data_IF_644897315162
#
_entry.id   IF_644897315162
#
_cell.length_a   1.000
_cell.length_b   1.000
_cell.length_c   1.000
_cell.angle_alpha   90.00
_cell.angle_beta   90.00
_cell.angle_gamma   90.00
#
_symmetry.space_group_name_H-M   'P 1'
#
loop_
_entity.id
_entity.type
_entity.pdbx_description
1 polymer ?
#
# COMPACT_ATOMS: atom_id res chain seq x y z
N UNK A 1 13.85 35.10 53.66
CA UNK A 1 13.21 33.57 53.49
C UNK A 1 11.66 32.88 53.21
N UNK A 2 11.73 32.71 52.25
CA UNK A 2 9.80 32.08 52.07
C UNK A 2 9.77 31.40 50.84
N UNK A 3 9.77 30.90 50.21
CA UNK A 3 10.30 30.20 48.99
C UNK A 3 8.78 29.39 48.92
N UNK A 4 7.68 30.00 47.46
CA UNK A 4 6.45 29.50 47.73
C UNK A 4 6.86 28.51 46.23
N UNK A 5 7.21 27.52 46.00
CA UNK A 5 6.91 27.01 44.87
C UNK A 5 5.40 26.56 44.51
N UNK A 6 4.66 27.08 43.17
CA UNK A 6 3.65 26.90 42.82
C UNK A 6 3.75 25.88 41.86
N UNK A 7 3.02 24.61 41.78
CA UNK A 7 4.13 23.15 41.50
C UNK A 7 2.30 23.63 40.28
N UNK A 8 2.38 23.81 38.66
CA UNK A 8 1.27 24.25 37.76
C UNK A 8 1.39 22.42 37.69
N UNK A 9 0.57 21.87 37.45
CA UNK A 9 0.49 20.33 37.04
C UNK A 9 -0.32 21.14 35.60
N UNK A 10 0.25 20.61 34.73
CA UNK A 10 -0.41 20.82 33.40
C UNK A 10 -1.27 19.54 33.21
N UNK A 11 -2.36 19.54 33.27
CA UNK A 11 -2.98 18.21 32.83
C UNK A 11 -2.83 18.75 31.27
N UNK A 12 -2.22 18.13 30.60
CA UNK A 12 -2.02 17.14 29.33
C UNK A 12 -3.70 16.45 28.99
N UNK A 13 -4.20 16.76 28.84
CA UNK A 13 -5.87 16.30 28.24
C UNK A 13 -4.96 15.60 27.06
N UNK A 14 -4.90 14.65 27.26
CA UNK A 14 -4.35 13.34 26.43
C UNK A 14 -5.79 13.63 25.60
N UNK A 15 -6.33 14.12 24.76
CA UNK A 15 -7.47 13.27 24.42
C UNK A 15 -7.59 11.54 23.38
N UNK A 16 -7.11 11.04 24.43
CA UNK A 16 -7.63 9.18 23.90
C UNK A 16 -8.79 9.22 23.14
N UNK A 17 -8.80 9.93 21.42
CA UNK A 17 -9.87 9.40 20.80
C UNK A 17 -9.89 7.94 21.16
N UNK A 18 -11.09 7.68 21.59
CA UNK A 18 -11.49 6.07 21.99
C UNK A 18 -11.94 5.91 20.39
N UNK A 19 -10.85 4.42 20.45
CA UNK A 19 -11.11 3.94 18.56
C UNK A 19 -12.21 4.00 18.62
N UNK A 20 -13.01 4.23 17.25
CA UNK A 20 -13.97 4.03 16.56
C UNK A 20 -14.08 3.32 16.07
N UNK A 21 -15.51 2.38 16.69
CA UNK A 21 -16.10 0.93 16.36
C UNK A 21 -16.49 1.05 14.86
N UNK A 22 -16.65 0.80 13.55
CA UNK A 22 -17.30 0.86 12.70
C UNK A 22 -18.40 0.02 12.22
N UNK A 23 -18.25 -1.13 13.30
CA UNK A 23 -19.48 -2.01 13.55
C UNK A 23 -19.59 -2.56 14.56
N UNK A 24 -20.45 -1.12 15.36
CA UNK A 24 -20.51 -1.34 17.16
C UNK A 24 -21.59 -3.04 17.46
N UNK A 25 -22.48 -2.87 16.43
CA UNK A 25 -23.58 -4.07 16.60
C UNK A 25 -23.82 -4.98 15.71
N UNK A 26 -22.47 -5.09 15.18
CA UNK A 26 -22.30 -6.19 13.74
C UNK A 26 -23.03 -5.52 12.60
N UNK A 27 -23.27 -4.20 12.52
CA UNK A 27 -23.67 -3.25 11.16
C UNK A 27 -22.94 -2.32 11.15
N UNK A 28 -22.37 -1.36 9.76
CA UNK A 28 -21.46 -0.57 9.20
C UNK A 28 -22.86 0.52 10.17
N UNK A 29 -22.17 1.63 10.99
CA UNK A 29 -22.35 2.62 11.41
C UNK A 29 -22.37 4.28 10.22
N UNK A 30 -23.09 4.99 10.48
CA UNK A 30 -23.42 5.75 9.01
C UNK A 30 -21.90 6.32 8.56
N UNK A 31 -21.63 6.36 7.67
CA UNK A 31 -20.25 6.60 6.58
C UNK A 31 -20.78 6.69 5.06
N UNK A 32 -20.26 7.80 4.97
CA UNK A 32 -20.30 7.92 3.23
C UNK A 32 -19.20 7.84 2.43
N UNK A 33 -19.24 7.50 1.28
CA UNK A 33 -18.16 7.11 0.35
C UNK A 33 -16.77 8.43 0.07
N UNK A 34 -16.05 7.65 0.26
CA UNK A 34 -15.30 8.82 0.57
C UNK A 34 -14.41 9.24 1.66
N UNK A 35 -15.55 9.08 3.08
CA UNK A 35 -15.55 9.42 3.92
C UNK A 35 -13.91 9.13 4.60
N UNK A 36 -12.71 10.06 5.15
CA UNK A 36 -11.63 9.32 6.17
C UNK A 36 -12.26 8.36 6.95
N UNK A 37 -11.18 7.09 6.74
CA UNK A 37 -11.24 6.55 7.95
C UNK A 37 -10.09 6.75 8.82
N UNK A 38 -10.37 6.85 9.90
CA UNK A 38 -9.52 7.10 10.75
C UNK A 38 -8.11 5.92 11.38
N UNK A 39 -7.23 6.61 11.56
CA UNK A 39 -6.00 5.26 11.62
C UNK A 39 -6.64 4.46 13.09
N UNK A 40 -7.07 5.16 13.70
CA UNK A 40 -7.82 4.42 14.91
C UNK A 40 -8.71 3.92 14.68
N UNK A 41 -9.86 3.44 14.00
CA UNK A 41 -10.89 3.12 13.36
C UNK A 41 -10.76 1.06 14.14
N UNK A 42 -11.54 0.53 14.55
CA UNK A 42 -12.23 -1.23 14.68
C UNK A 42 -13.08 -1.58 13.85
N UNK A 43 -13.25 -2.83 13.48
CA UNK A 43 -13.70 -3.63 13.33
C UNK A 43 -13.94 -4.71 14.09
N UNK A 44 -15.13 -4.95 15.02
CA UNK A 44 -15.58 -5.89 15.63
C UNK A 44 -14.13 -5.85 16.93
N UNK A 45 -13.58 -4.93 17.24
CA UNK A 45 -12.31 -4.53 18.06
C UNK A 45 -11.00 -5.04 17.39
N UNK A 46 -11.63 -5.52 16.34
CA UNK A 46 -10.23 -6.04 15.49
C UNK A 46 -9.21 -4.56 14.98
N UNK A 47 -7.97 -3.92 14.83
CA UNK A 47 -7.56 -3.10 14.91
C UNK A 47 -7.31 -3.19 13.01
N UNK A 48 -7.08 -1.68 12.19
CA UNK A 48 -6.95 -1.90 10.97
C UNK A 48 -6.47 -1.41 10.59
N UNK A 49 -5.28 -2.07 9.57
CA UNK A 49 -3.81 -1.40 9.27
C UNK A 49 -4.27 0.03 8.80
N UNK A 50 -3.50 0.73 9.01
CA UNK A 50 -3.96 2.21 8.78
C UNK A 50 -2.88 2.82 7.34
N UNK A 51 -2.04 1.91 7.41
CA UNK A 51 -0.94 2.14 6.20
C UNK A 51 -0.43 3.76 6.36
N UNK A 52 -0.79 4.78 5.41
CA UNK A 52 -0.26 5.94 5.37
C UNK A 52 -1.35 7.13 6.08
N UNK A 53 -2.42 6.61 6.95
CA UNK A 53 -3.30 7.08 7.59
C UNK A 53 -4.20 7.87 6.32
N UNK A 54 -4.42 7.55 5.02
CA UNK A 54 -4.90 8.07 3.97
C UNK A 54 -6.06 7.54 3.86
N UNK A 55 -6.82 6.56 4.36
CA UNK A 55 -7.73 5.40 3.78
C UNK A 55 -9.03 6.39 3.61
N UNK A 56 -9.99 5.89 2.77
CA UNK A 56 -10.61 6.46 2.59
C UNK A 56 -11.84 5.41 2.12
N UNK A 57 -13.23 5.91 2.60
CA UNK A 57 -14.41 4.33 2.82
C UNK A 57 -14.57 4.60 1.18
N UNK A 58 -15.22 3.25 0.40
CA UNK A 58 -15.71 2.97 -0.51
C UNK A 58 -16.94 2.08 -0.48
N UNK A 59 -16.84 0.80 0.43
CA UNK A 59 -18.19 -0.02 1.05
C UNK A 59 -17.51 -0.49 2.17
N UNK A 60 -18.71 -0.75 2.78
CA UNK A 60 -18.91 -1.84 3.68
C UNK A 60 -20.07 -2.75 4.27
N UNK A 61 -19.93 -3.99 3.86
CA UNK A 61 -21.28 -5.00 4.36
C UNK A 61 -20.99 -5.70 5.28
N UNK A 62 -22.01 -5.55 6.29
CA UNK A 62 -22.60 -7.15 7.16
C UNK A 62 -23.13 -8.55 6.51
N UNK A 63 -22.73 -9.50 6.93
CA UNK A 63 -23.37 -10.37 6.68
C UNK A 63 -23.46 -11.54 7.84
N UNK A 64 -24.11 -12.96 7.99
CA UNK A 64 -24.22 -14.17 8.83
C UNK A 64 -23.49 -15.37 8.18
N UNK A 65 -22.41 -15.79 8.87
CA UNK A 65 -21.94 -17.23 8.51
C UNK A 65 -23.32 -18.42 8.28
N UNK A 66 -22.80 -19.46 7.57
CA UNK A 66 -23.81 -20.53 7.56
C UNK A 66 -24.11 -20.92 8.81
N UNK A 67 -23.02 -20.66 9.99
CA UNK A 67 -22.91 -21.10 11.23
C UNK A 67 -23.45 -20.26 12.47
N UNK A 68 -23.85 -19.08 12.21
CA UNK A 68 -24.08 -17.71 13.09
C UNK A 68 -23.42 -16.76 13.29
N UNK A 69 -21.92 -17.39 12.74
CA UNK A 69 -21.15 -16.24 12.77
C UNK A 69 -21.58 -14.18 12.15
N UNK A 70 -21.89 -13.46 12.46
CA UNK A 70 -21.52 -12.31 12.01
C UNK A 70 -20.08 -12.17 11.74
N UNK A 71 -20.50 -11.60 10.25
CA UNK A 71 -19.61 -11.06 9.64
C UNK A 71 -19.12 -9.76 8.70
N UNK A 72 -18.50 -9.37 9.09
CA UNK A 72 -17.98 -7.78 8.42
C UNK A 72 -17.00 -7.57 7.35
N UNK A 73 -16.99 -6.81 6.16
CA UNK A 73 -16.31 -6.46 5.36
C UNK A 73 -15.89 -5.39 4.98
N UNK A 74 -15.05 -4.71 4.93
CA UNK A 74 -14.64 -3.04 4.60
C UNK A 74 -13.55 -3.16 3.44
N UNK A 75 -14.20 -2.32 2.28
CA UNK A 75 -13.03 -2.11 1.28
C UNK A 75 -12.90 0.01 1.64
N UNK A 76 -11.47 -0.01 1.89
CA UNK A 76 -11.32 1.25 1.62
C UNK A 76 -10.16 1.40 0.34
N UNK A 77 -9.87 2.64 -0.24
CA UNK A 77 -9.09 3.24 -1.16
C UNK A 77 -7.94 4.18 -0.71
N UNK A 78 -6.87 4.54 -1.18
CA UNK A 78 -5.98 5.65 -0.90
C UNK A 78 -5.44 5.98 -2.67
N UNK A 79 -5.70 7.43 -2.83
CA UNK A 79 -5.53 7.80 -4.19
C UNK A 79 -4.26 8.87 -3.83
N UNK A 80 -3.54 8.88 -5.41
CA UNK A 80 -2.49 9.89 -5.32
C UNK A 80 -2.21 9.97 -6.46
N UNK A 81 -2.68 11.56 -6.61
CA UNK A 81 -2.70 12.50 -7.43
C UNK A 81 -3.06 12.04 -8.56
N UNK A 82 -4.89 11.42 -8.08
CA UNK A 82 -5.98 11.16 -9.04
C UNK A 82 -5.77 9.29 -9.17
N UNK A 83 -4.56 9.05 -9.40
CA UNK A 83 -4.23 7.40 -9.42
C UNK A 83 -4.51 6.93 -8.34
N UNK A 84 -5.56 5.63 -8.56
CA UNK A 84 -5.11 4.15 -7.46
C UNK A 84 -3.85 3.87 -6.68
N UNK A 85 -4.03 4.13 -5.88
CA UNK A 85 -2.77 3.68 -5.21
C UNK A 85 -2.69 2.62 -4.36
N UNK A 86 -3.86 2.18 -3.49
CA UNK A 86 -3.97 1.14 -2.79
C UNK A 86 -5.27 0.60 -2.53
N UNK A 87 -5.79 -0.01 -2.33
CA UNK A 87 -6.84 -0.90 -2.04
C UNK A 87 -7.09 -1.28 -0.64
N UNK A 88 -7.62 -1.40 0.57
CA UNK A 88 -7.64 -2.45 1.02
C UNK A 88 -8.88 -3.22 1.73
N UNK A 89 -9.27 -4.26 1.38
CA UNK A 89 -10.33 -5.37 2.30
C UNK A 89 -10.07 -5.72 3.21
N UNK A 90 -10.80 -5.69 4.16
CA UNK A 90 -11.13 -5.77 5.75
C UNK A 90 -11.99 -7.22 5.87
N UNK A 91 -12.09 -8.02 6.22
CA UNK A 91 -13.18 -8.93 6.65
C UNK A 91 -12.69 -9.49 7.92
N UNK A 92 -13.79 -9.86 8.95
CA UNK A 92 -13.76 -9.67 10.15
C UNK A 92 -14.49 -10.70 10.80
N UNK A 93 -14.72 -11.53 11.72
CA UNK A 93 -15.48 -11.87 12.73
C UNK A 93 -16.11 -11.13 13.66
N UNK A 94 -17.01 -10.16 13.39
CA UNK A 94 -17.54 -9.34 14.62
C UNK A 94 -18.30 -9.69 15.66
N UNK A 95 -18.43 -10.91 15.79
CA UNK A 95 -19.03 -11.93 16.87
C UNK A 95 -18.63 -13.26 16.88
N UNK A 96 -18.24 -13.40 17.77
CA UNK A 96 -17.58 -14.77 18.74
C UNK A 96 -18.45 -16.04 18.34
N UNK A 97 -18.47 -16.81 17.76
CA UNK A 97 -19.32 -18.24 17.88
C UNK A 97 -18.55 -19.49 18.44
N UNK A 98 -19.52 -20.35 19.49
CA UNK A 98 -19.61 -21.37 20.07
C UNK A 98 -18.99 -22.76 19.85
N UNK A 99 -17.99 -22.60 19.93
CA UNK A 99 -16.47 -23.75 19.63
C UNK A 99 -16.82 -23.95 17.80
N UNK A 100 -17.06 -23.00 16.98
CA UNK A 100 -16.44 -23.38 15.97
C UNK A 100 -15.20 -22.97 14.85
N UNK A 101 -14.99 -23.38 14.31
CA UNK A 101 -13.72 -23.34 13.41
C UNK A 101 -13.96 -23.01 11.72
N UNK A 102 -12.99 -22.35 11.35
CA UNK A 102 -12.99 -22.43 9.95
C UNK A 102 -12.03 -23.65 9.42
N UNK A 103 -13.14 -24.34 8.56
CA UNK A 103 -12.57 -25.07 8.01
C UNK A 103 -12.24 -24.72 5.75
N UNK A 104 -10.77 -24.85 5.92
CA UNK A 104 -10.23 -24.84 4.68
C UNK A 104 -8.70 -24.79 4.13
N UNK A 105 -8.31 -24.87 2.86
CA UNK A 105 -6.94 -24.82 3.08
C UNK A 105 -6.75 -23.04 2.48
N UNK A 106 -6.87 -21.96 3.39
CA UNK A 106 -6.17 -20.78 2.81
C UNK A 106 -5.15 -20.37 2.03
N UNK A 107 -4.50 -21.24 1.94
CA UNK A 107 -3.07 -21.38 0.79
C UNK A 107 -3.48 -22.24 -0.15
N UNK A 108 -4.61 -22.50 -0.57
CA UNK A 108 -4.97 -22.83 -1.83
C UNK A 108 -5.64 -22.10 -3.07
N UNK A 109 -5.67 -22.48 -4.20
CA UNK A 109 -4.93 -23.58 -5.23
C UNK A 109 -3.27 -23.42 -5.06
N UNK A 110 -2.38 -24.23 -4.84
CA UNK A 110 -1.40 -23.74 -5.24
C UNK A 110 -0.55 -23.45 -6.04
N UNK A 111 0.18 -22.12 -6.22
CA UNK A 111 0.66 -21.72 -7.63
C UNK A 111 0.35 -20.18 -7.21
N UNK A 112 1.00 -19.63 -6.20
CA UNK A 112 0.64 -18.11 -6.22
C UNK A 112 1.91 -17.71 -6.60
N UNK A 113 2.30 -16.41 -6.91
CA UNK A 113 3.52 -16.00 -7.34
C UNK A 113 4.31 -15.81 -5.76
N UNK A 114 3.82 -15.79 -4.63
CA UNK A 114 4.20 -15.81 -3.47
C UNK A 114 3.55 -16.26 -2.58
N UNK A 115 3.93 -17.40 -1.91
CA UNK A 115 3.22 -18.21 -0.59
C UNK A 115 3.97 -18.57 0.81
N UNK A 116 3.35 -18.02 1.65
CA UNK A 116 3.80 -18.40 3.30
C UNK A 116 3.13 -18.90 4.03
N UNK A 117 2.63 -20.16 4.20
CA UNK A 117 1.69 -20.74 5.23
C UNK A 117 2.51 -20.93 7.06
N UNK A 118 1.97 -20.25 7.63
CA UNK A 118 2.30 -20.06 8.95
C UNK A 118 1.53 -20.85 10.27
N UNK A 119 0.65 -21.36 9.69
CA UNK A 119 -0.34 -22.43 10.58
C UNK A 119 -1.39 -22.88 9.41
N UNK A 120 -1.85 -24.03 9.78
CA UNK A 120 -2.45 -25.29 9.27
C UNK A 120 -3.44 -25.72 10.21
N UNK A 121 -5.27 -25.44 9.91
CA UNK A 121 -5.90 -26.79 10.54
C UNK A 121 -6.61 -25.76 11.39
N UNK A 122 -6.71 -26.03 12.97
CA UNK A 122 -7.52 -25.31 13.34
C UNK A 122 -7.50 -23.88 13.79
N UNK A 123 -5.88 -23.25 13.33
CA UNK A 123 -5.59 -22.36 13.24
C UNK A 123 -4.54 -22.08 11.81
N UNK A 124 -5.23 -21.33 10.79
CA UNK A 124 -4.52 -21.44 9.59
C UNK A 124 -4.23 -19.96 9.14
N UNK A 125 -2.97 -19.84 8.51
CA UNK A 125 -2.45 -18.20 8.52
C UNK A 125 -1.85 -18.29 7.63
N UNK A 126 -2.08 -17.71 6.48
CA UNK A 126 -1.74 -17.69 4.93
C UNK A 126 -1.45 -16.19 4.56
N UNK A 127 -0.28 -16.09 3.59
CA UNK A 127 -0.07 -14.93 2.81
C UNK A 127 0.09 -15.15 1.48
N UNK A 128 -0.78 -14.64 0.73
CA UNK A 128 -0.49 -14.90 -0.38
C UNK A 128 -0.01 -13.34 -1.11
N UNK A 129 0.92 -13.46 -2.40
CA UNK A 129 0.69 -12.33 -3.39
C UNK A 129 0.71 -12.82 -4.44
N UNK A 130 -0.04 -11.92 -5.54
CA UNK A 130 -0.13 -12.38 -7.01
C UNK A 130 -1.02 -11.11 -7.74
N UNK A 131 -0.36 -10.99 -8.96
CA UNK A 131 -1.06 -9.80 -9.86
C UNK A 131 -2.29 -10.09 -10.05
N UNK A 132 -3.18 -8.97 -10.01
CA UNK A 132 -4.44 -8.86 -10.32
C UNK A 132 -4.62 -8.16 -11.02
N UNK A 133 -6.05 -7.60 -12.11
CA UNK A 133 -6.31 -7.00 -13.06
C UNK A 133 -7.30 -6.34 -11.83
N UNK A 134 -7.56 -4.75 -11.87
CA UNK A 134 -8.50 -4.10 -10.76
C UNK A 134 -9.10 -3.20 -11.73
N UNK A 135 -10.42 -2.88 -11.65
CA UNK A 135 -11.40 -2.04 -12.10
C UNK A 135 -10.77 -0.88 -11.73
N UNK A 136 -10.45 0.10 -12.40
CA UNK A 136 -10.91 1.42 -11.72
C UNK A 136 -12.09 2.46 -12.61
N UNK A 137 -13.10 2.42 -12.41
CA UNK A 137 -14.36 2.79 -13.68
C UNK A 137 -14.10 2.23 -14.54
N UNK A 138 -13.80 3.20 -15.59
CA UNK A 138 -13.55 2.14 -17.11
C UNK A 138 -12.01 1.51 -17.31
N UNK A 139 -11.07 1.87 -16.67
CA UNK A 139 -9.87 1.09 -16.88
C UNK A 139 -9.56 0.65 -15.80
N UNK A 140 -9.09 -0.79 -16.85
CA UNK A 140 -8.33 -2.21 -15.64
C UNK A 140 -6.52 -1.39 -15.32
N UNK A 141 -6.41 -1.38 -14.31
CA UNK A 141 -5.20 -1.36 -13.79
C UNK A 141 -4.66 -2.79 -13.06
N UNK A 142 -3.47 -3.02 -13.19
CA UNK A 142 -2.65 -4.13 -12.54
C UNK A 142 -1.94 -3.73 -11.49
N UNK A 143 -2.63 -4.49 -10.34
CA UNK A 143 -2.57 -4.40 -9.19
C UNK A 143 -1.56 -5.50 -8.69
N UNK A 144 -0.89 -5.79 -7.15
CA UNK A 144 -0.33 -6.78 -6.76
C UNK A 144 -1.19 -6.96 -5.61
N UNK A 145 -2.04 -8.01 -5.78
CA UNK A 145 -2.57 -8.23 -4.53
C UNK A 145 -2.50 -9.19 -3.28
N UNK A 146 -1.83 -8.88 -2.36
CA UNK A 146 -1.27 -9.08 -0.96
C UNK A 146 -2.36 -9.62 -0.17
N UNK A 147 -2.69 -11.19 0.13
CA UNK A 147 -4.02 -11.94 0.92
C UNK A 147 -3.34 -12.26 1.90
N UNK A 148 -3.66 -11.89 3.27
CA UNK A 148 -3.86 -12.21 4.08
C UNK A 148 -4.89 -13.35 5.08
N UNK A 149 -4.87 -14.50 5.32
CA UNK A 149 -6.07 -15.09 5.65
C UNK A 149 -5.78 -15.88 7.00
N UNK A 150 -6.15 -15.07 8.04
CA UNK A 150 -6.21 -15.94 9.70
C UNK A 150 -7.61 -16.06 9.84
N UNK A 151 -7.21 -17.26 10.53
CA UNK A 151 -8.41 -17.84 10.78
C UNK A 151 -8.16 -18.77 12.65
N UNK A 152 -9.05 -18.50 13.50
CA UNK A 152 -8.75 -19.16 14.78
C UNK A 152 -10.15 -19.72 15.31
N UNK A 153 -9.71 -20.60 16.51
CA UNK A 153 -10.89 -21.14 17.37
C UNK A 153 -12.01 -20.01 18.29
N UNK A 154 -13.13 -20.21 18.13
CA UNK A 154 -14.60 -19.32 18.54
C UNK A 154 -14.87 -18.91 17.44
N UNK A 155 -15.00 -19.19 16.14
CA UNK A 155 -14.79 -18.81 14.80
C UNK A 155 -14.09 -17.50 14.51
N UNK A 156 -12.87 -16.80 15.37
CA UNK A 156 -12.19 -15.83 15.02
C UNK A 156 -11.89 -15.69 13.28
N UNK A 157 -12.04 -15.22 12.97
CA UNK A 157 -11.60 -14.45 11.35
C UNK A 157 -11.09 -13.11 11.45
N UNK A 158 -10.13 -13.15 10.59
CA UNK A 158 -9.21 -11.80 10.40
C UNK A 158 -8.66 -11.65 8.75
N UNK A 159 -9.51 -11.60 7.47
CA UNK A 159 -8.87 -11.08 6.24
C UNK A 159 -8.19 -9.83 6.11
N UNK A 160 -7.38 -9.64 5.37
CA UNK A 160 -6.64 -8.16 4.66
C UNK A 160 -6.24 -9.03 3.29
N UNK A 161 -6.91 -7.86 2.39
CA UNK A 161 -6.45 -7.88 0.69
C UNK A 161 -5.71 -6.76 0.91
N UNK A 162 -4.69 -6.42 0.46
CA UNK A 162 -4.18 -5.02 0.01
C UNK A 162 -3.82 -5.25 -1.29
N UNK A 163 -4.33 -4.35 -2.19
CA UNK A 163 -3.95 -4.39 -3.71
C UNK A 163 -3.40 -3.11 -3.45
N UNK A 164 -1.62 -3.19 -4.20
CA UNK A 164 -1.18 -2.54 -4.26
C UNK A 164 -0.48 -2.01 -5.91
N UNK A 165 -0.75 -0.61 -6.20
CA UNK A 165 -0.23 -0.19 -7.70
C UNK A 165 1.13 -0.18 -7.66
N UNK A 166 1.92 -0.95 -8.65
CA UNK A 166 3.30 -1.52 -8.84
C UNK A 166 3.72 0.51 -9.54
N UNK A 167 3.23 0.71 -10.66
CA UNK A 167 3.14 1.67 -11.25
C UNK A 167 3.63 2.92 -10.15
N UNK A 168 3.26 3.17 -8.77
CA UNK A 168 3.51 3.65 -8.25
C UNK A 168 4.88 3.33 -7.03
N UNK A 169 4.71 2.28 -7.39
CA UNK A 169 6.23 1.94 -6.30
C UNK A 169 7.48 1.42 -7.52
N UNK A 170 7.26 2.28 -8.75
CA UNK A 170 8.60 2.26 -9.52
C UNK A 170 8.37 0.97 -10.55
N UNK A 171 7.74 -0.09 -10.64
CA UNK A 171 7.35 -0.72 -11.55
C UNK A 171 6.94 -0.41 -12.77
N UNK A 172 6.65 0.37 -13.43
CA UNK A 172 5.38 1.00 -14.44
C UNK A 172 5.08 0.15 -15.28
N UNK A 173 4.16 0.65 -16.00
CA UNK A 173 3.42 0.04 -17.33
C UNK A 173 3.54 -1.48 -17.71
N UNK A 174 3.35 -1.94 -16.22
CA UNK A 174 3.34 -3.51 -16.55
C UNK A 174 1.50 -4.17 -16.41
N UNK A 175 1.81 -5.28 -17.02
CA UNK A 175 0.31 -6.40 -17.41
C UNK A 175 0.32 -7.49 -16.49
N UNK A 176 -0.64 -8.04 -15.92
CA UNK A 176 -1.02 -8.81 -14.54
C UNK A 176 0.17 -10.47 -15.25
N UNK A 177 0.50 -10.57 -17.11
CA UNK A 177 1.13 -11.38 -17.12
C UNK A 177 2.91 -10.96 -17.47
N UNK A 178 3.49 -9.45 -16.67
CA UNK A 178 4.51 -9.27 -16.41
C UNK A 178 4.83 -9.59 -15.31
N UNK A 179 4.48 -10.50 -14.54
CA UNK A 179 4.44 -10.85 -13.68
C UNK A 179 4.40 -12.30 -12.58
N UNK A 180 5.66 -13.31 -13.45
CA UNK A 180 5.21 -14.70 -13.54
C UNK A 180 6.48 -15.03 -13.09
N UNK A 181 6.93 -16.38 -12.41
CA UNK A 181 8.58 -16.67 -11.95
C UNK A 181 9.50 -16.70 -12.98
N UNK A 182 9.22 -16.87 -14.38
CA UNK A 182 10.18 -16.47 -15.66
C UNK A 182 10.52 -15.24 -16.11
N UNK A 183 9.49 -13.93 -15.76
CA UNK A 183 9.93 -12.16 -16.00
C UNK A 183 10.50 -12.02 -14.44
N UNK A 184 10.26 -12.85 -13.73
CA UNK A 184 10.85 -11.74 -12.20
C UNK A 184 12.53 -12.59 -12.72
N UNK A 185 12.82 -13.81 -12.62
CA UNK A 185 14.45 -14.34 -12.99
C UNK A 185 14.63 -13.43 -13.95
N UNK A 186 14.34 -13.25 -15.23
CA UNK A 186 14.54 -12.36 -15.82
C UNK A 186 14.91 -10.75 -15.78
N UNK A 187 14.23 -10.47 -15.09
CA UNK A 187 14.25 -8.86 -14.56
C UNK A 187 14.57 -8.48 -13.09
N UNK A 188 16.32 -8.47 -13.05
CA UNK A 188 16.36 -8.49 -11.31
C UNK A 188 15.61 -7.36 -10.37
N UNK A 189 15.52 -6.03 -11.46
CA UNK A 189 14.86 -5.20 -10.65
C UNK A 189 13.86 -5.68 -10.04
N UNK A 190 12.37 -6.59 -10.62
CA UNK A 190 11.22 -6.66 -10.60
C UNK A 190 11.38 -7.92 -9.66
N UNK A 191 12.38 -8.81 -9.36
CA UNK A 191 12.73 -9.85 -8.38
C UNK A 191 12.72 -8.67 -6.84
N UNK A 192 14.24 -8.16 -6.92
CA UNK A 192 14.45 -6.81 -6.01
C UNK A 192 13.43 -6.44 -5.34
N UNK A 193 12.16 -6.12 -6.03
CA UNK A 193 10.85 -5.15 -5.93
C UNK A 193 9.88 -6.47 -5.20
N UNK A 194 9.68 -7.53 -5.51
CA UNK A 194 9.14 -8.80 -4.96
C UNK A 194 9.42 -9.26 -3.37
N UNK A 195 11.05 -9.41 -3.95
CA UNK A 195 11.67 -9.60 -2.41
C UNK A 195 11.25 -8.60 -1.03
N UNK A 196 11.72 -7.51 -1.30
CA UNK A 196 11.30 -6.71 -0.63
C UNK A 196 9.33 -6.49 -0.46
N UNK A 197 8.74 -6.86 -1.11
CA UNK A 197 7.32 -6.66 -0.77
C UNK A 197 6.95 -7.67 -0.13
N UNK A 198 7.64 -8.68 -0.60
CA UNK A 198 7.68 -9.88 0.07
C UNK A 198 7.92 -9.87 1.97
N UNK A 199 9.33 -9.46 2.09
CA UNK A 199 9.51 -9.16 3.71
C UNK A 199 8.54 -8.09 4.20
N UNK A 200 8.33 -6.89 3.35
CA UNK A 200 7.18 -5.99 4.22
C UNK A 200 5.74 -6.73 4.70
N UNK A 201 4.88 -7.59 3.50
CA UNK A 201 3.96 -8.41 3.58
C UNK A 201 3.84 -9.48 4.92
N UNK A 202 5.38 -9.79 4.98
CA UNK A 202 5.29 -10.81 5.84
C UNK A 202 5.61 -10.33 7.32
N UNK A 203 6.12 -9.15 7.51
CA UNK A 203 5.82 -8.45 8.51
C UNK A 203 4.09 -7.99 8.83
N UNK A 204 3.60 -7.00 8.09
CA UNK A 204 2.07 -7.22 8.01
C UNK A 204 1.73 -8.61 8.48
N UNK A 205 1.96 -9.63 7.84
CA UNK A 205 1.16 -11.13 8.36
C UNK A 205 1.42 -11.37 10.04
N UNK A 206 2.86 -10.86 10.36
CA UNK A 206 2.73 -11.46 11.74
C UNK A 206 2.41 -10.13 12.81
N UNK A 207 1.79 -8.86 12.19
CA UNK A 207 1.18 -7.93 13.23
C UNK A 207 -0.70 -8.75 13.22
N UNK A 208 -0.84 -8.90 11.45
CA UNK A 208 -2.12 -9.60 11.52
C UNK A 208 -2.60 -10.66 12.40
N UNK A 209 -2.01 -11.89 12.38
CA UNK A 209 -1.75 -13.09 13.39
C UNK A 209 -2.18 -12.57 15.03
N UNK A 210 -1.29 -11.46 15.17
CA UNK A 210 -1.24 -11.04 16.73
C UNK A 210 -2.31 -9.99 16.71
N UNK A 211 -3.20 -9.44 15.94
CA UNK A 211 -4.30 -8.94 15.52
C UNK A 211 -5.71 -9.76 15.84
N UNK A 212 -5.53 -11.02 15.62
CA UNK A 212 -6.46 -11.78 15.95
C UNK A 212 -6.33 -12.28 17.34
N UNK A 213 -5.75 -12.38 18.05
CA UNK A 213 -5.84 -12.34 19.71
C UNK A 213 -6.60 -12.34 20.45
N UNK A 214 -7.37 -12.43 21.18
CA UNK A 214 -8.21 -12.55 22.00
C UNK A 214 -8.32 -11.15 22.54
N UNK A 215 -7.56 -10.56 22.74
CA UNK A 215 -7.14 -9.00 23.32
C UNK A 215 -6.67 -8.25 22.66
N UNK A 216 -7.25 -8.69 21.31
CA UNK A 216 -6.84 -7.81 20.16
C UNK A 216 -6.18 -6.22 19.79
N UNK A 217 -4.85 -6.47 20.46
CA UNK A 217 -4.23 -5.32 20.92
C UNK A 217 -4.16 -4.43 19.27
N UNK A 218 -4.18 -2.84 20.15
CA UNK A 218 -4.70 -1.76 18.71
C UNK A 218 -3.64 -1.37 18.00
N UNK A 219 -2.13 -2.07 18.51
CA UNK A 219 -0.91 -1.15 18.26
C UNK A 219 -0.09 -1.97 17.73
N UNK A 220 -0.90 -3.25 17.05
CA UNK A 220 0.04 -4.30 16.37
C UNK A 220 0.58 -3.88 14.99
N UNK A 221 0.01 -2.70 14.56
CA UNK A 221 0.24 -2.44 13.14
C UNK A 221 1.09 -1.13 13.29
N UNK A 222 1.60 -0.64 14.55
CA UNK A 222 2.70 0.45 14.94
C UNK A 222 3.72 0.23 14.38
N UNK A 223 4.35 -0.82 13.80
CA UNK A 223 5.90 -0.91 13.21
C UNK A 223 5.84 -1.28 11.59
N UNK A 224 4.65 -1.16 11.10
CA UNK A 224 5.03 -1.89 9.74
C UNK A 224 5.34 -0.50 9.34
N UNK A 225 6.30 -0.40 8.45
CA UNK A 225 6.38 0.98 7.57
C UNK A 225 5.63 0.92 6.69
N UNK A 226 5.12 2.50 6.68
CA UNK A 226 4.37 2.69 5.05
C UNK A 226 4.81 1.66 3.96
N UNK A 227 3.70 1.47 3.37
CA UNK A 227 4.03 0.17 1.61
C UNK A 227 4.63 1.85 0.56
N UNK A 228 4.51 2.85 0.78
CA UNK A 228 5.78 4.00 0.17
C UNK A 228 7.05 3.50 0.23
N UNK A 229 7.41 2.96 1.04
CA UNK A 229 8.92 2.35 1.33
C UNK A 229 9.00 1.36 0.85
N UNK A 230 8.52 0.79 -0.28
CA UNK A 230 8.83 -0.15 -1.14
C UNK A 230 9.31 0.59 -2.38
N UNK A 231 9.18 1.82 -2.85
CA UNK A 231 9.37 2.84 -3.82
C UNK A 231 11.14 2.61 -3.14
N UNK A 232 11.72 2.57 -4.08
CA UNK A 232 13.70 3.10 -3.73
C UNK A 232 13.67 4.78 -4.31
N UNK A 233 13.16 5.31 -3.04
CA UNK A 233 13.59 6.74 -3.19
C UNK A 233 15.66 6.72 -2.79
N UNK A 234 15.91 7.94 -3.73
CA UNK A 234 17.39 8.15 -3.17
C UNK A 234 17.59 9.05 -2.17
N UNK A 235 18.33 9.08 -1.62
CA UNK A 235 18.55 10.15 -0.44
C UNK A 235 18.66 11.99 -0.99
N UNK A 236 19.43 11.91 -1.78
CA UNK A 236 19.05 13.27 -3.11
C UNK A 236 17.47 13.60 -3.24
N UNK A 237 16.51 12.49 -3.45
CA UNK A 237 14.91 13.16 -3.52
C UNK A 237 14.64 12.84 -2.49
N UNK A 238 14.36 12.15 -1.19
CA UNK A 238 14.12 12.04 -0.09
C UNK A 238 13.16 13.57 0.33
N UNK A 239 14.01 14.59 0.39
CA UNK A 239 13.85 15.87 0.84
C UNK A 239 12.72 16.58 -0.08
N UNK A 240 12.51 16.36 -1.12
CA UNK A 240 12.61 17.09 -2.04
C UNK A 240 11.16 17.58 -1.83
N UNK A 241 10.34 16.98 -0.92
CA UNK A 241 8.94 16.48 -1.32
C UNK A 241 8.21 16.49 -2.55
N UNK A 242 8.72 15.74 -3.32
CA UNK A 242 8.00 15.19 -4.72
C UNK A 242 6.48 14.41 -4.55
N UNK A 243 5.97 14.65 -5.73
CA UNK A 243 5.02 13.41 -5.64
C UNK A 243 5.33 12.36 -5.68
N UNK A 244 4.56 11.07 -5.43
CA UNK A 244 4.92 9.79 -5.30
C UNK A 244 5.08 9.12 -6.67
N UNK A 245 3.98 9.50 -7.68
CA UNK A 245 4.12 9.52 -9.34
C UNK A 245 4.68 9.82 -9.71
N UNK A 246 5.77 11.08 -9.45
CA UNK A 246 7.27 11.43 -10.23
C UNK A 246 8.36 10.63 -9.89
N UNK A 247 8.34 10.45 -8.17
CA UNK A 247 9.59 9.78 -7.83
C UNK A 247 9.39 8.07 -8.41
N UNK A 248 8.35 7.51 -8.57
CA UNK A 248 8.21 6.27 -9.76
C UNK A 248 8.19 6.28 -11.07
N UNK A 249 7.67 7.54 -11.33
CA UNK A 249 8.56 7.98 -12.49
C UNK A 249 10.15 8.18 -13.03
N UNK A 250 11.07 8.46 -12.13
CA UNK A 250 12.29 8.81 -11.84
C UNK A 250 12.80 7.27 -11.74
N UNK A 251 12.54 6.27 -10.67
CA UNK A 251 12.88 5.01 -10.33
C UNK A 251 12.44 4.51 -11.73
N UNK A 252 11.29 4.29 -12.41
CA UNK A 252 11.42 3.53 -13.77
C UNK A 252 12.56 4.08 -14.47
N UNK A 253 12.77 5.02 -15.37
CA UNK A 253 12.94 5.32 -16.07
C UNK A 253 14.56 5.23 -16.10
N UNK A 254 15.49 5.04 -15.00
CA UNK A 254 16.49 4.49 -14.57
C UNK A 254 17.33 3.32 -15.50
N UNK A 255 15.63 2.22 -15.65
CA UNK A 255 15.91 0.90 -16.17
C UNK A 255 15.25 0.76 -17.53
N UNK A 256 14.73 1.96 -18.13
CA UNK A 256 14.61 2.08 -19.80
C UNK A 256 15.66 2.18 -20.43
N UNK A 257 15.96 1.61 -21.76
CA UNK A 257 16.87 1.31 -22.71
C UNK A 257 17.13 3.01 -23.30
N UNK A 258 17.75 3.07 -23.83
CA UNK A 258 18.14 4.24 -25.17
C UNK A 258 18.46 5.84 -24.01
N UNK A 259 17.97 7.00 -24.77
CA UNK A 259 17.76 8.10 -24.07
C UNK A 259 16.80 8.60 -24.20
N UNK A 260 16.42 8.95 -23.00
CA UNK A 260 15.85 9.36 -22.09
C UNK A 260 15.67 10.67 -21.23
N UNK A 261 14.40 11.01 -20.56
CA UNK A 261 14.38 12.45 -19.98
C UNK A 261 12.83 12.00 -19.14
N UNK A 262 13.05 13.22 -18.22
CA UNK A 262 12.03 13.62 -17.62
C UNK A 262 11.39 15.23 -17.40
N UNK A 263 10.91 15.38 -17.27
CA UNK A 263 10.30 16.56 -17.35
C UNK A 263 9.09 17.21 -16.35
N UNK A 264 9.15 18.12 -15.36
CA UNK A 264 8.31 18.44 -14.25
C UNK A 264 7.90 19.59 -14.06
N UNK A 265 6.81 19.60 -13.42
CA UNK A 265 6.36 21.20 -13.07
C UNK A 265 5.97 20.94 -11.25
N UNK A 266 6.69 21.50 -10.43
CA UNK A 266 6.20 21.39 -9.38
C UNK A 266 5.04 22.28 -8.56
N UNK A 267 3.72 21.97 -8.45
CA UNK A 267 2.51 22.86 -7.60
C UNK A 267 2.79 22.54 -6.28
N UNK A 268 3.20 21.93 -5.67
CA UNK A 268 3.01 22.49 -4.26
C UNK A 268 4.07 20.75 -3.52
N UNK A 269 4.04 20.66 -2.06
CA UNK A 269 4.33 19.85 -1.60
C UNK A 269 3.31 19.17 -1.71
N UNK A 270 4.37 17.44 -1.95
CA UNK A 270 4.14 16.32 -2.73
C UNK A 270 3.00 16.52 -3.73
N UNK A 271 2.98 17.72 -4.28
CA UNK A 271 2.13 17.62 -5.89
C UNK A 271 3.14 18.18 -7.25
N UNK A 272 3.25 17.02 -8.08
CA UNK A 272 4.44 17.43 -9.15
C UNK A 272 3.19 16.51 -10.33
N UNK A 273 3.02 17.94 -11.15
CA UNK A 273 3.22 16.94 -12.75
C UNK A 273 4.45 16.83 -13.62
N UNK A 274 4.48 15.68 -14.24
CA UNK A 274 5.41 15.29 -14.80
C UNK A 274 5.40 14.50 -16.20
N UNK A 275 6.17 14.65 -17.05
CA UNK A 275 6.24 13.13 -18.32
C UNK A 275 7.56 13.16 -18.49
N UNK A 276 7.77 11.63 -18.83
CA UNK A 276 8.39 11.20 -19.74
C UNK A 276 8.85 11.07 -21.08
N UNK A 277 9.90 10.93 -21.64
CA UNK A 277 10.48 10.48 -22.96
C UNK A 277 11.72 9.47 -22.67
N UNK A 278 11.08 8.33 -23.45
CA UNK A 278 12.71 7.13 -23.85
C UNK A 278 12.29 6.35 -25.14
N UNK A 279 13.44 6.11 -25.29
CA UNK A 279 13.74 5.07 -26.63
C UNK A 279 13.86 5.85 -27.28
N UNK A 280 14.75 7.00 -27.35
CA UNK A 280 15.02 8.33 -28.39
C UNK A 280 16.27 8.31 -28.98
N UNK A 281 16.84 8.85 -30.17
CA UNK A 281 17.89 7.95 -31.07
C UNK A 281 18.86 9.23 -30.27
N UNK A 282 18.72 9.99 -29.70
CA UNK A 282 19.51 11.22 -28.64
C UNK A 282 18.72 12.01 -27.70
N UNK A 283 19.41 12.20 -26.95
CA UNK A 283 19.75 12.88 -25.74
C UNK A 283 18.63 14.22 -25.61
N UNK A 284 19.33 15.00 -27.04
CA UNK A 284 18.34 16.60 -26.87
C UNK A 284 17.05 15.93 -27.80
N UNK A 285 16.95 15.01 -28.48
CA UNK A 285 15.10 14.44 -28.67
C UNK A 285 14.78 14.17 -27.62
N UNK A 286 15.19 13.01 -26.64
CA UNK A 286 14.70 12.82 -25.51
C UNK A 286 13.75 14.07 -24.50
N UNK A 287 15.09 15.07 -24.14
CA UNK A 287 14.74 16.22 -23.69
C UNK A 287 13.88 17.22 -23.87
N UNK A 288 13.80 17.74 -25.32
CA UNK A 288 12.85 17.83 -26.10
C UNK A 288 11.42 17.80 -26.14
N UNK A 289 11.15 16.23 -26.08
CA UNK A 289 10.19 15.51 -26.28
C UNK A 289 9.78 15.66 -24.69
N UNK A 290 10.35 15.61 -23.85
CA UNK A 290 9.92 15.52 -22.29
C UNK A 290 9.31 16.67 -21.76
N UNK A 291 10.04 17.98 -22.27
CA UNK A 291 9.71 19.41 -22.16
C UNK A 291 8.54 19.35 -22.53
N UNK A 292 8.28 19.31 -23.80
CA UNK A 292 6.96 19.13 -24.88
C UNK A 292 5.82 18.64 -24.10
N UNK A 293 5.75 17.21 -23.77
CA UNK A 293 5.18 16.73 -22.98
C UNK A 293 4.58 17.10 -21.88
N UNK A 294 5.73 17.77 -21.05
CA UNK A 294 4.94 18.17 -19.89
C UNK A 294 4.53 19.61 -19.75
N UNK A 295 4.73 20.47 -20.77
CA UNK A 295 4.19 21.74 -20.97
C UNK A 295 2.37 21.45 -21.35
N UNK A 296 2.54 20.78 -22.60
CA UNK A 296 1.07 20.13 -23.02
C UNK A 296 0.06 19.80 -21.87
N UNK A 297 0.34 19.12 -20.82
CA UNK A 297 -0.53 18.40 -19.52
C UNK A 297 -0.10 19.84 -18.61
N UNK A 298 0.52 20.71 -18.40
CA UNK A 298 0.82 21.64 -17.47
C UNK A 298 -0.50 22.20 -17.29
N UNK A 299 -0.81 22.47 -16.02
CA UNK A 299 -2.08 23.24 -15.32
C UNK A 299 -1.77 24.84 -15.49
N UNK A 300 -2.32 25.78 -16.29
CA UNK A 300 -2.19 27.10 -16.64
C UNK A 300 -1.72 27.67 -15.08
N UNK A 301 -1.94 27.44 -13.63
CA UNK A 301 -1.07 28.46 -12.56
C UNK A 301 0.29 27.41 -12.29
N UNK A 302 0.41 26.20 -12.66
CA UNK A 302 1.71 25.70 -12.47
C UNK A 302 3.23 26.96 -12.97
N UNK A 303 4.34 26.81 -12.27
CA UNK A 303 5.40 26.58 -12.87
C UNK A 303 5.66 26.08 -14.10
N UNK A 304 6.16 27.07 -15.02
CA UNK A 304 7.24 26.00 -16.35
C UNK A 304 7.57 24.97 -15.93
N UNK A 305 8.03 23.46 -16.82
CA UNK A 305 8.51 22.41 -16.74
C UNK A 305 9.75 22.86 -16.95
N UNK A 306 10.30 22.14 -16.23
CA UNK A 306 11.85 22.05 -15.93
C UNK A 306 12.54 20.50 -16.47
N UNK A 307 13.08 20.24 -16.97
CA UNK A 307 13.59 19.01 -17.06
C UNK A 307 14.51 18.46 -16.06
N UNK A 308 14.55 17.43 -15.50
CA UNK A 308 15.05 16.64 -14.17
C UNK A 308 16.54 15.90 -14.46
N UNK A 309 17.85 16.46 -13.89
CA UNK A 309 19.00 15.82 -14.20
C UNK A 309 19.31 14.29 -13.87
N UNK A 310 19.34 13.43 -14.68
CA UNK A 310 19.29 11.76 -14.27
C UNK A 310 20.47 11.48 -13.54
N UNK A 311 21.89 12.04 -14.11
CA UNK A 311 23.07 11.90 -13.75
C UNK A 311 23.18 12.48 -12.65
N UNK A 312 23.15 12.97 -11.44
CA UNK A 312 23.38 13.05 -10.20
C UNK A 312 22.86 11.97 -8.74
N UNK A 313 22.40 10.58 -9.77
CA UNK A 313 22.06 9.39 -9.00
C UNK A 313 22.72 8.04 -9.23
N UNK A 314 23.59 7.74 -10.32
CA UNK A 314 23.82 6.84 -10.51
C UNK A 314 25.26 6.15 -9.74
N UNK A 315 25.45 7.11 -8.62
CA UNK A 315 26.61 6.70 -7.52
C UNK A 315 25.64 5.58 -6.33
N UNK A 316 25.14 4.35 -7.06
CA UNK A 316 25.11 2.89 -6.74
C UNK A 316 25.39 2.26 -7.61
N UNK A 317 26.42 1.49 -7.51
CA UNK A 317 27.30 0.01 -7.93
C UNK A 317 26.14 -0.30 -9.14
N UNK A 318 26.54 -0.83 -10.22
CA UNK A 318 25.88 -1.32 -11.13
C UNK A 318 26.74 -2.85 -10.85
N UNK A 319 26.04 -3.88 -11.03
CA UNK A 319 26.45 -5.44 -9.95
C UNK A 319 27.59 -5.67 -11.82
N UNK A 320 29.20 -5.99 -11.47
CA UNK A 320 29.84 -6.27 -12.53
C UNK A 320 29.20 -7.51 -13.17
N UNK A 321 29.19 -7.53 -14.17
CA UNK A 321 28.99 -8.79 -15.32
C UNK A 321 30.34 -9.81 -14.69
N UNK A 322 29.79 -10.54 -14.15
CA UNK A 322 31.22 -11.66 -13.82
C UNK A 322 30.98 -12.21 -15.43
N UNK A 323 32.40 -12.32 -16.23
CA UNK A 323 32.61 -13.09 -17.23
C UNK A 323 32.34 -14.94 -17.15
#
# INVERSE_FOLDING_TARGET
MKHWCIAAVLALNLTQGMAGELFPDGKLRPILLGDAIPAAETMGGYPIFAGDGKWTFVRGSDSTSSRGTKLASLQMSQFESGVLFATQIVDVAVSTGDGAFWNGSPCTPTGHLVMRNKGFGREDHCLTIDPVSHAVGPTMVTMLSIKLTNTGSTSRLYNITLLLNPDLLGIRSTGVGDWTPETLKAQPRKQAFMDKLTAWAESLQAASIKAMDYSKPQDVFAQIPSFRTLLPVSAANADQKYSIGFLSGLEDLKWRPNFKAIAYSQLGDYRTTWKSAWNYPSQPEADKKALDNCESGRPAAAPPCKLFTLEEQTAVVAPEAKP
#
